data_IF_647186492626
#
_entry.id   IF_647186492626
#
_cell.length_a   1.000
_cell.length_b   1.000
_cell.length_c   1.000
_cell.angle_alpha   90.00
_cell.angle_beta   90.00
_cell.angle_gamma   90.00
#
_symmetry.space_group_name_H-M   'P 1'
#
loop_
_entity.id
_entity.type
_entity.pdbx_description
1 polymer ?
#
# COMPACT_ATOMS: atom_id res chain seq x y z
N UNK A 1 -9.02 15.43 14.83
CA UNK A 1 -7.48 15.29 15.31
C UNK A 1 -6.44 15.35 13.88
N UNK A 2 -5.25 15.82 13.88
CA UNK A 2 -4.14 15.66 12.80
C UNK A 2 -3.25 14.68 13.43
N UNK A 3 -2.66 14.14 11.83
CA UNK A 3 -1.70 12.77 12.70
C UNK A 3 -0.17 13.56 11.64
N UNK A 4 0.54 13.04 12.54
CA UNK A 4 1.85 13.61 12.24
C UNK A 4 3.23 12.13 12.66
N UNK A 5 4.03 12.20 11.18
CA UNK A 5 4.63 10.97 11.33
C UNK A 5 6.16 11.74 11.24
N UNK A 6 7.18 11.05 12.71
CA UNK A 6 8.73 11.36 12.49
C UNK A 6 9.45 10.59 12.23
N UNK A 7 10.41 11.14 11.21
CA UNK A 7 11.24 10.61 9.96
C UNK A 7 12.43 10.69 10.69
N UNK A 8 13.52 9.09 10.65
CA UNK A 8 14.52 8.96 10.76
C UNK A 8 15.25 9.95 9.39
N UNK A 9 16.75 9.69 9.98
CA UNK A 9 17.29 10.75 8.76
C UNK A 9 17.72 9.49 7.47
N UNK A 10 16.87 8.74 7.30
CA UNK A 10 16.73 7.80 5.96
C UNK A 10 15.26 8.29 5.26
N UNK A 11 14.86 9.25 5.99
CA UNK A 11 13.34 9.32 5.64
C UNK A 11 12.05 8.37 5.70
N UNK A 12 12.42 7.02 6.94
CA UNK A 12 11.56 6.28 7.16
C UNK A 12 11.01 6.65 8.91
N UNK A 13 9.73 6.24 8.70
CA UNK A 13 8.50 6.82 9.54
C UNK A 13 8.79 5.77 11.03
N UNK A 14 9.31 6.50 11.71
CA UNK A 14 9.68 5.70 13.42
C UNK A 14 8.42 5.83 14.55
N UNK A 15 7.72 6.63 14.00
CA UNK A 15 6.73 7.42 15.12
C UNK A 15 5.70 8.14 14.55
N UNK A 16 4.63 7.87 14.75
CA UNK A 16 3.27 8.39 14.32
C UNK A 16 2.40 9.04 15.34
N UNK A 17 2.21 10.32 15.46
CA UNK A 17 1.53 10.83 16.54
C UNK A 17 0.73 11.63 16.48
N UNK A 18 -0.51 12.00 16.84
CA UNK A 18 -2.31 12.23 17.08
C UNK A 18 -2.03 13.93 17.75
N UNK A 19 -2.33 14.97 17.00
CA UNK A 19 -2.30 15.80 17.69
C UNK A 19 -3.86 16.80 17.43
N UNK A 20 -3.95 18.02 18.33
CA UNK A 20 -5.45 18.63 18.36
C UNK A 20 -5.69 19.55 17.35
N UNK A 21 -6.86 18.96 16.52
CA UNK A 21 -6.81 20.37 15.41
C UNK A 21 -6.47 21.71 15.56
N UNK A 22 -7.21 21.92 17.20
CA UNK A 22 -6.60 23.56 17.39
C UNK A 22 -5.31 24.00 17.42
N UNK A 23 -4.82 23.14 18.36
CA UNK A 23 -3.20 23.22 18.18
C UNK A 23 -2.20 23.60 16.92
N UNK A 24 -2.95 22.57 15.42
CA UNK A 24 -2.33 22.46 14.18
C UNK A 24 -2.82 24.29 13.69
N UNK A 25 -4.08 24.11 13.84
CA UNK A 25 -4.25 25.39 13.55
C UNK A 25 -3.76 27.22 13.85
N UNK A 26 -3.51 26.83 15.90
CA UNK A 26 -3.28 28.00 16.81
C UNK A 26 -1.34 28.33 15.21
N UNK A 27 -0.99 27.18 14.95
CA UNK A 27 0.72 26.71 14.47
C UNK A 27 0.77 26.70 13.16
N UNK A 28 -0.39 27.67 11.87
CA UNK A 28 -0.05 27.81 10.37
C UNK A 28 -0.61 26.85 9.72
N UNK A 29 -1.54 25.89 10.61
CA UNK A 29 -2.69 25.40 9.81
C UNK A 29 -2.03 23.77 8.99
N UNK A 30 -2.80 23.39 8.50
CA UNK A 30 -2.56 21.86 7.55
C UNK A 30 -1.51 22.21 6.89
N UNK A 31 -0.76 20.68 6.76
CA UNK A 31 0.43 21.05 5.81
C UNK A 31 1.95 22.16 6.39
N UNK A 32 1.74 23.15 6.84
CA UNK A 32 2.56 23.99 7.04
C UNK A 32 3.52 23.30 7.94
N UNK A 33 4.83 24.29 7.26
CA UNK A 33 6.14 23.96 8.02
C UNK A 33 6.14 24.18 9.35
N UNK A 34 5.17 25.37 9.75
CA UNK A 34 5.02 25.90 10.73
C UNK A 34 4.65 24.99 11.84
N UNK A 35 3.62 24.46 11.43
CA UNK A 35 2.58 23.53 12.47
C UNK A 35 3.93 21.96 12.30
N UNK A 36 4.62 21.67 11.49
CA UNK A 36 5.45 20.11 11.60
C UNK A 36 6.46 21.04 12.32
N UNK A 37 7.12 22.28 12.40
CA UNK A 37 7.97 22.73 13.60
C UNK A 37 7.50 22.87 14.62
N UNK A 38 6.19 22.95 14.98
CA UNK A 38 5.85 22.85 16.55
C UNK A 38 5.76 21.68 16.65
N UNK A 39 5.27 20.59 16.25
CA UNK A 39 5.29 19.37 16.69
C UNK A 39 6.84 18.72 16.99
N UNK A 40 7.53 19.13 16.17
CA UNK A 40 9.36 18.97 16.38
C UNK A 40 9.64 19.59 17.82
N UNK A 41 9.41 20.48 17.80
CA UNK A 41 9.81 21.41 19.27
C UNK A 41 8.72 21.08 20.91
N UNK A 42 7.76 20.71 20.36
CA UNK A 42 7.22 19.43 21.51
C UNK A 42 7.15 18.32 21.63
N UNK A 43 7.79 17.46 20.56
CA UNK A 43 7.52 16.27 20.71
C UNK A 43 8.83 15.45 20.40
N UNK A 44 9.86 15.76 21.16
CA UNK A 44 11.38 15.60 20.78
C UNK A 44 12.33 15.33 19.93
N UNK A 45 11.86 16.62 18.89
CA UNK A 45 12.58 17.00 18.25
C UNK A 45 12.83 16.51 16.63
N UNK A 46 13.57 16.49 15.54
CA UNK A 46 13.65 16.15 14.56
C UNK A 46 12.62 16.36 13.61
N UNK A 47 12.58 15.37 12.27
CA UNK A 47 12.01 15.84 11.27
C UNK A 47 10.61 15.35 11.37
N UNK A 48 9.39 16.33 10.93
CA UNK A 48 7.61 15.93 11.46
C UNK A 48 6.77 16.15 9.85
N UNK A 49 6.61 15.12 9.51
CA UNK A 49 5.13 15.28 8.29
C UNK A 49 3.98 15.22 8.87
N UNK A 50 3.44 15.99 8.34
CA UNK A 50 1.78 15.64 8.77
C UNK A 50 1.41 14.74 7.43
N UNK A 51 0.53 13.67 8.10
CA UNK A 51 -0.37 12.94 7.05
C UNK A 51 -1.55 12.80 7.45
N UNK A 52 -2.90 12.11 6.41
CA UNK A 52 -3.78 11.39 6.85
C UNK A 52 -3.93 10.52 6.98
N UNK A 53 -5.00 10.39 8.25
CA UNK A 53 -5.60 8.72 8.31
C UNK A 53 -6.34 8.29 6.99
N UNK A 54 -7.52 8.97 6.47
CA UNK A 54 -7.93 8.61 5.47
C UNK A 54 -7.98 9.00 3.80
N UNK A 55 -6.80 9.24 3.85
CA UNK A 55 -5.89 9.04 2.55
C UNK A 55 -5.09 8.22 2.36
N UNK A 56 -5.56 7.41 1.11
CA UNK A 56 -5.36 6.36 0.27
C UNK A 56 -4.97 6.28 -1.16
N UNK A 57 -3.97 5.88 -1.59
CA UNK A 57 -3.78 6.13 -3.24
C UNK A 57 -4.00 7.43 -3.94
N UNK A 58 -3.62 8.64 -2.78
CA UNK A 58 -3.48 10.20 -3.35
C UNK A 58 -4.80 10.42 -3.53
N UNK A 59 -5.79 9.73 -2.82
CA UNK A 59 -7.48 10.34 -2.51
C UNK A 59 -7.93 10.53 -1.13
N UNK A 60 -8.35 11.22 -0.90
CA UNK A 60 -9.15 11.18 0.44
C UNK A 60 -10.62 10.84 0.89
N UNK A 61 -10.63 9.93 1.58
CA UNK A 61 -12.26 9.20 1.68
C UNK A 61 -12.79 9.90 3.01
N UNK A 62 -14.07 10.34 2.96
CA UNK A 62 -14.69 11.07 4.03
C UNK A 62 -14.71 9.91 5.36
N UNK A 63 -14.46 10.13 6.59
CA UNK A 63 -14.43 9.43 7.65
C UNK A 63 -15.90 8.74 8.05
N UNK A 64 -16.97 9.71 7.47
CA UNK A 64 -18.37 9.00 8.39
C UNK A 64 -19.15 7.69 7.06
N UNK A 65 -18.59 8.06 5.91
CA UNK A 65 -19.32 7.01 4.57
C UNK A 65 -18.60 6.16 4.22
N UNK A 66 -17.21 6.66 4.63
CA UNK A 66 -15.89 5.65 3.50
C UNK A 66 -15.87 6.00 2.28
N UNK A 67 -16.72 6.65 1.79
CA UNK A 67 -16.66 7.05 0.10
C UNK A 67 -15.30 8.27 -0.35
N UNK A 68 -14.99 8.07 -1.38
CA UNK A 68 -14.49 9.26 -1.79
C UNK A 68 -14.92 10.68 -1.77
N UNK A 69 -14.74 11.25 -0.90
CA UNK A 69 -14.63 12.61 -0.54
C UNK A 69 -14.66 13.53 -1.73
N UNK A 70 -15.88 14.53 -1.71
CA UNK A 70 -15.70 15.48 -3.11
C UNK A 70 -14.31 16.35 -3.06
N UNK A 71 -13.86 16.51 -2.14
CA UNK A 71 -12.84 17.61 -1.19
C UNK A 71 -11.52 16.73 -0.79
N UNK A 72 -10.68 17.16 -1.94
CA UNK A 72 -9.39 16.48 -1.54
C UNK A 72 -8.20 17.02 -1.23
N UNK A 73 -9.11 18.42 -0.56
CA UNK A 73 -7.75 18.94 0.13
C UNK A 73 -7.23 18.47 1.05
N UNK A 74 -7.93 17.69 2.02
CA UNK A 74 -7.28 16.89 3.02
C UNK A 74 -6.31 15.32 2.59
N UNK A 75 -6.57 15.35 0.98
CA UNK A 75 -5.58 14.11 0.48
C UNK A 75 -3.61 13.88 0.73
N UNK A 76 -3.57 14.34 2.18
CA UNK A 76 -2.60 14.86 2.47
C UNK A 76 -1.21 13.40 2.11
N UNK A 77 -0.55 13.54 1.19
CA UNK A 77 1.12 13.40 1.03
C UNK A 77 0.61 11.44 0.36
N UNK A 78 -0.46 11.41 -0.28
CA UNK A 78 -0.51 10.33 -0.82
C UNK A 78 -1.33 9.39 -0.29
N UNK A 79 -0.54 8.61 0.76
CA UNK A 79 -1.29 7.90 1.96
C UNK A 79 -0.99 8.24 3.33
N UNK A 80 -1.32 7.41 4.38
CA UNK A 80 -1.27 7.30 5.74
C UNK A 80 -0.02 7.08 5.54
N UNK A 81 0.92 7.59 6.62
CA UNK A 81 2.19 7.05 7.28
C UNK A 81 2.20 5.71 8.17
N UNK A 82 2.51 4.80 7.93
CA UNK A 82 2.65 4.06 8.57
C UNK A 82 4.30 3.59 9.38
N UNK A 83 4.37 2.87 10.49
CA UNK A 83 5.68 2.82 10.97
C UNK A 83 6.84 1.96 10.09
N UNK A 84 8.00 2.17 9.37
CA UNK A 84 8.12 1.40 8.80
C UNK A 84 7.95 2.13 7.27
N UNK A 85 7.21 2.79 6.74
CA UNK A 85 6.66 3.55 5.79
C UNK A 85 7.55 4.77 5.22
N UNK A 86 8.17 5.04 4.05
CA UNK A 86 9.05 5.69 3.34
C UNK A 86 8.56 7.16 3.42
N UNK A 87 9.15 8.43 3.26
CA UNK A 87 8.97 9.62 3.01
C UNK A 87 9.85 10.23 1.62
N UNK A 88 9.00 10.32 0.57
CA UNK A 88 9.51 10.45 -0.23
C UNK A 88 9.38 12.07 -0.92
N UNK A 89 10.18 12.64 -0.89
CA UNK A 89 10.49 14.31 -0.77
C UNK A 89 10.16 14.62 -2.09
N UNK A 90 11.09 14.13 -3.21
CA UNK A 90 10.49 14.33 -5.03
C UNK A 90 9.57 14.29 -4.91
N UNK A 91 8.29 13.54 -4.35
CA UNK A 91 6.74 13.29 -4.92
C UNK A 91 5.90 13.56 -3.85
N UNK A 92 6.45 13.94 -2.69
CA UNK A 92 5.64 14.64 -1.44
C UNK A 92 4.65 13.21 -0.86
N UNK A 93 5.11 12.38 -0.66
CA UNK A 93 4.21 11.16 -0.28
C UNK A 93 4.53 9.94 0.36
N UNK A 94 4.25 9.08 1.19
CA UNK A 94 4.36 8.34 1.97
C UNK A 94 4.32 7.09 0.87
N UNK A 95 5.08 5.84 1.55
CA UNK A 95 4.44 4.67 0.84
C UNK A 95 5.21 3.23 2.00
N UNK A 96 4.30 2.28 2.24
CA UNK A 96 5.04 1.19 2.38
C UNK A 96 6.94 0.78 1.55
N UNK A 97 7.60 0.04 2.51
CA UNK A 97 8.81 -0.56 1.94
C UNK A 97 8.78 -0.91 0.61
N UNK A 98 9.54 -1.15 -0.56
CA UNK A 98 9.40 -1.40 -1.55
C UNK A 98 9.73 -2.82 -1.44
N UNK A 99 8.63 -3.72 -2.26
CA UNK A 99 8.62 -5.14 -2.01
C UNK A 99 9.10 -5.76 -2.89
N UNK A 100 9.70 -5.78 -3.65
CA UNK A 100 10.80 -6.43 -4.66
C UNK A 100 11.61 -5.00 -5.72
N UNK A 101 12.84 -5.52 -6.08
CA UNK A 101 13.81 -4.61 -6.25
C UNK A 101 13.79 -4.46 -7.68
N UNK A 102 12.79 -4.91 -8.48
CA UNK A 102 12.30 -4.69 -9.70
C UNK A 102 11.09 -3.26 -9.80
N UNK A 103 10.63 -3.76 -8.74
CA UNK A 103 9.08 -2.95 -8.52
C UNK A 103 9.30 -1.07 -8.74
N UNK A 104 8.39 -0.70 -9.38
CA UNK A 104 8.62 0.84 -9.52
C UNK A 104 7.11 1.77 -8.64
N UNK A 105 7.94 3.11 -7.84
CA UNK A 105 6.95 3.52 -7.02
C UNK A 105 5.97 4.35 -7.97
N UNK A 106 5.26 4.14 -7.88
CA UNK A 106 4.04 5.22 -9.26
C UNK A 106 4.23 6.69 -8.38
N UNK A 107 4.04 8.01 -9.23
CA UNK A 107 4.76 8.95 -8.80
C UNK A 107 3.38 9.54 -8.38
N UNK A 108 1.86 9.36 -8.92
CA UNK A 108 0.57 10.02 -8.04
C UNK A 108 -0.03 9.02 -7.27
N UNK A 109 0.11 8.10 -7.04
CA UNK A 109 0.04 7.26 -6.12
C UNK A 109 0.27 6.77 -4.81
N UNK A 110 1.77 6.95 -4.83
CA UNK A 110 2.36 6.46 -4.06
C UNK A 110 2.38 4.67 -3.76
N UNK A 111 2.23 3.66 -5.28
CA UNK A 111 2.14 2.36 -4.76
C UNK A 111 3.36 1.78 -5.73
N UNK A 112 3.55 0.96 -5.46
CA UNK A 112 4.77 -0.24 -6.03
C UNK A 112 3.65 -0.84 -6.86
N UNK A 113 4.50 -1.26 -8.54
CA UNK A 113 4.11 -1.31 -9.49
C UNK A 113 5.27 -2.56 -9.69
N UNK A 114 5.00 -3.69 -10.12
CA UNK A 114 5.57 -4.38 -10.58
C UNK A 114 5.98 -4.16 -12.38
N UNK A 115 6.69 -4.52 -12.97
CA UNK A 115 7.00 -4.50 -14.70
C UNK A 115 6.15 -4.91 -15.10
N UNK A 116 5.60 -6.03 -14.75
CA UNK A 116 4.59 -6.80 -15.52
C UNK A 116 3.25 -6.67 -14.80
N UNK A 117 2.54 -6.52 -15.48
CA UNK A 117 1.14 -6.09 -14.51
C UNK A 117 0.41 -7.01 -14.10
N UNK A 118 -0.59 -7.31 -13.09
CA UNK A 118 -1.07 -8.26 -12.13
C UNK A 118 -2.05 -9.09 -12.94
N UNK A 119 -1.70 -10.50 -12.88
CA UNK A 119 -3.06 -11.24 -13.01
C UNK A 119 -4.19 -10.86 -12.81
N UNK A 120 -5.29 -11.28 -14.10
CA UNK A 120 -6.27 -10.57 -13.84
C UNK A 120 -7.39 -11.73 -13.55
N UNK A 121 -6.86 -13.54 -13.83
CA UNK A 121 -7.93 -14.34 -13.88
C UNK A 121 -6.97 -14.81 -12.31
N UNK A 122 -7.89 -14.68 -11.22
CA UNK A 122 -7.64 -15.54 -9.53
C UNK A 122 -7.84 -16.07 -9.47
N UNK A 123 -8.93 -17.28 -10.40
CA UNK A 123 -9.60 -18.48 -10.09
C UNK A 123 -9.02 -19.73 -11.46
N UNK A 124 -9.29 -20.91 -11.06
CA UNK A 124 -8.81 -22.08 -12.13
C UNK A 124 -10.75 -22.18 -12.73
N UNK A 125 -11.83 -21.59 -12.18
CA UNK A 125 -12.68 -22.31 -12.74
C UNK A 125 -13.09 -23.50 -12.36
N UNK A 126 -12.87 -24.09 -11.21
CA UNK A 126 -13.16 -25.49 -10.51
C UNK A 126 -13.23 -25.05 -9.24
N UNK A 127 -14.22 -25.27 -9.06
CA UNK A 127 -14.96 -25.70 -7.34
C UNK A 127 -14.63 -26.97 -6.89
N UNK A 128 -13.95 -26.87 -5.45
CA UNK A 128 -14.17 -28.04 -4.99
C UNK A 128 -14.59 -27.98 -3.43
N UNK A 129 -14.90 -28.87 -3.33
CA UNK A 129 -15.94 -28.89 -1.61
C UNK A 129 -14.59 -29.71 -0.26
N UNK A 130 -14.96 -29.02 0.54
CA UNK A 130 -14.02 -29.39 1.89
C UNK A 130 -14.69 -30.27 2.43
N UNK A 131 -13.57 -31.11 3.70
CA UNK A 131 -14.21 -31.51 4.52
C UNK A 131 -15.26 -31.53 5.15
N UNK A 132 -15.52 -30.41 5.57
CA UNK A 132 -16.79 -29.87 6.08
C UNK A 132 -18.53 -29.69 5.27
N UNK A 133 -17.72 -30.31 4.02
CA UNK A 133 -18.94 -30.00 2.73
C UNK A 133 -19.37 -28.35 2.04
N UNK A 134 -18.62 -27.34 2.58
CA UNK A 134 -18.32 -26.12 2.02
C UNK A 134 -17.76 -26.09 1.03
N UNK A 135 -18.66 -25.73 -0.04
CA UNK A 135 -17.92 -25.81 -1.50
C UNK A 135 -17.55 -24.06 -1.58
N UNK A 136 -16.04 -24.05 -2.53
CA UNK A 136 -15.60 -22.59 -2.90
C UNK A 136 -14.55 -23.11 -4.03
N UNK A 137 -14.72 -21.97 -4.44
CA UNK A 137 -13.96 -21.92 -5.79
C UNK A 137 -12.07 -21.96 -5.95
N UNK A 138 -12.06 -23.22 -6.55
CA UNK A 138 -10.05 -23.03 -6.58
C UNK A 138 -9.41 -21.83 -6.94
N UNK A 139 -8.28 -21.27 -6.44
CA UNK A 139 -7.81 -20.04 -6.71
C UNK A 139 -6.16 -20.55 -7.19
N UNK A 140 -5.86 -19.03 -8.07
CA UNK A 140 -4.08 -19.31 -7.97
C UNK A 140 -4.02 -18.45 -6.77
N UNK A 141 -3.04 -19.09 -5.88
CA UNK A 141 -2.22 -18.50 -5.42
C UNK A 141 -0.75 -18.30 -6.01
N UNK A 142 -1.06 -16.52 -6.03
CA UNK A 142 0.06 -16.05 -6.91
C UNK A 142 1.03 -15.41 -6.53
N UNK A 143 2.15 -15.66 -6.70
CA UNK A 143 3.42 -14.57 -6.33
C UNK A 143 4.17 -14.15 -7.52
N UNK A 144 5.13 -13.33 -6.83
CA UNK A 144 6.22 -12.35 -7.79
C UNK A 144 7.48 -13.14 -7.85
N UNK A 145 7.86 -13.43 -9.16
CA UNK A 145 8.97 -14.61 -9.62
C UNK A 145 10.44 -13.33 -9.74
N UNK A 146 11.03 -12.44 -8.81
CA UNK A 146 12.02 -11.56 -8.83
C UNK A 146 13.24 -11.92 -9.87
N UNK A 147 13.48 -13.36 -9.90
CA UNK A 147 14.49 -13.23 -10.57
C UNK A 147 14.26 -13.55 -11.57
N UNK A 148 13.28 -13.82 -12.84
CA UNK A 148 12.62 -13.95 -13.91
C UNK A 148 11.81 -12.71 -14.14
N UNK A 149 11.53 -11.40 -13.41
CA UNK A 149 10.30 -10.61 -13.14
C UNK A 149 9.40 -11.06 -13.86
N UNK A 150 8.75 -11.71 -13.52
CA UNK A 150 7.17 -12.47 -14.03
C UNK A 150 6.45 -12.77 -12.54
N UNK A 151 5.23 -13.20 -13.17
CA UNK A 151 3.70 -13.70 -11.91
C UNK A 151 4.19 -15.22 -12.04
N UNK A 152 3.84 -16.26 -10.91
CA UNK A 152 3.81 -17.43 -10.68
C UNK A 152 2.22 -17.61 -10.22
N UNK A 153 2.46 -18.90 -10.13
CA UNK A 153 0.96 -19.51 -9.44
C UNK A 153 1.19 -20.72 -8.66
N UNK A 154 0.80 -20.98 -7.57
CA UNK A 154 0.71 -22.76 -7.26
C UNK A 154 -1.16 -22.83 -7.36
N UNK A 155 -1.07 -23.90 -7.58
CA UNK A 155 -2.55 -24.19 -7.81
C UNK A 155 -2.98 -25.77 -6.88
N UNK A 156 -3.79 -25.74 -5.48
CA UNK A 156 -3.55 -26.21 -4.60
C UNK A 156 -4.89 -27.23 -4.27
N UNK A 157 -5.23 -28.65 -4.26
CA UNK A 157 -6.10 -29.08 -3.92
C UNK A 157 -6.65 -28.80 -2.42
N UNK A 158 -7.81 -30.02 -2.29
CA UNK A 158 -8.35 -29.47 -0.94
C UNK A 158 -7.52 -29.83 0.65
N UNK A 159 -6.77 -30.44 0.25
CA UNK A 159 -5.97 -30.94 1.38
C UNK A 159 -4.53 -29.79 1.17
N UNK A 160 -4.74 -28.76 0.62
CA UNK A 160 -3.32 -27.71 0.69
C UNK A 160 -2.36 -28.32 -0.41
N UNK A 161 -2.38 -29.66 -0.77
CA UNK A 161 -1.35 -29.75 -1.70
C UNK A 161 -1.12 -29.27 -3.02
N UNK A 162 0.27 -28.83 -3.67
CA UNK A 162 0.07 -28.13 -4.87
C UNK A 162 -0.43 -29.17 -5.97
N UNK A 163 -0.79 -29.12 -6.84
CA UNK A 163 -1.24 -30.07 -7.84
C UNK A 163 -0.45 -29.15 -9.37
N UNK A 164 -0.64 -28.41 -9.22
CA UNK A 164 0.42 -27.25 -10.54
C UNK A 164 0.61 -26.46 -10.27
N UNK A 165 1.70 -26.02 -10.87
CA UNK A 165 2.40 -24.82 -11.22
C UNK A 165 2.27 -24.12 -12.70
N UNK A 166 2.15 -22.40 -12.42
CA UNK A 166 1.76 -21.69 -13.66
C UNK A 166 2.66 -20.33 -13.51
N UNK A 167 3.01 -19.88 -14.58
CA UNK A 167 3.29 -18.70 -15.26
C UNK A 167 2.25 -17.76 -16.30
N UNK A 168 1.98 -16.93 -15.94
CA UNK A 168 1.47 -15.55 -16.06
C UNK A 168 1.99 -15.06 -17.83
N UNK A 169 1.41 -15.33 -18.26
CA UNK A 169 1.65 -14.51 -19.67
C UNK A 169 1.00 -13.25 -19.88
N UNK A 170 1.33 -12.49 -19.97
CA UNK A 170 0.81 -10.72 -19.62
C UNK A 170 0.43 -10.51 -21.36
N UNK A 171 0.99 -10.78 -21.84
CA UNK A 171 0.20 -11.11 -23.40
C UNK A 171 -0.79 -11.37 -23.81
N UNK A 172 -1.28 -12.44 -23.33
CA UNK A 172 -2.14 -13.32 -23.82
C UNK A 172 -3.23 -13.58 -22.47
N UNK A 173 -2.85 -12.93 -21.04
CA UNK A 173 -4.17 -12.52 -20.65
C UNK A 173 -4.49 -13.94 -19.46
N UNK A 174 -3.45 -14.93 -19.58
CA UNK A 174 -3.69 -16.30 -19.10
C UNK A 174 -2.76 -16.51 -18.17
N UNK A 175 -2.96 -17.81 -17.52
CA UNK A 175 -2.12 -18.73 -16.99
C UNK A 175 -1.51 -19.92 -17.83
N UNK A 176 -0.19 -19.85 -18.45
CA UNK A 176 0.20 -21.28 -18.97
C UNK A 176 1.38 -22.21 -18.01
N UNK A 177 1.03 -23.79 -17.92
CA UNK A 177 1.88 -24.71 -17.12
C UNK A 177 3.32 -24.01 -16.98
N UNK A 178 3.86 -24.07 -15.56
CA UNK A 178 4.83 -24.26 -15.74
C UNK A 178 5.68 -25.35 -15.51
N UNK A 179 6.04 -25.85 -16.80
CA UNK A 179 6.83 -27.23 -17.15
C UNK A 179 8.19 -27.08 -17.39
N UNK A 180 8.54 -25.95 -15.96
CA UNK A 180 9.87 -26.12 -15.87
C UNK A 180 10.65 -27.14 -14.89
#
# INVERSE_FOLDING_TARGET
>A
MAHFAKLDENNIVVEVNVIDNQEVENNGGDKSTQAEQYVSDTYGGGTWKQTSYNTNIGKYYDPETGLEAEDQSKAYRKNYAGIGYIYHSDIDAFSPPQPHASWTLHSTTARWQPPVQFPTITTTGTTLTGPLGVSYEQTYDYYWDEDNTRWKADVRDVNGVIISKHIWNATDLQWEDDNA
#
